data_IF_225502666202
#
_entry.id   IF_225502666202
#
_cell.length_a   1.000
_cell.length_b   1.000
_cell.length_c   1.000
_cell.angle_alpha   90.00
_cell.angle_beta   90.00
_cell.angle_gamma   90.00
#
_symmetry.space_group_name_H-M   'P 1'
#
loop_
_entity.id
_entity.type
_entity.pdbx_description
1 polymer ?
#
# COMPACT_ATOMS: atom_id res chain seq x y z
N UNK A 1 -53.95 81.26 -25.48
CA UNK A 1 -52.83 81.41 -27.10
C UNK A 1 -51.61 80.91 -27.66
N UNK A 2 -52.12 80.73 -28.88
CA UNK A 2 -51.11 79.50 -29.82
C UNK A 2 -49.94 78.53 -29.28
N UNK A 3 -50.53 77.74 -30.46
CA UNK A 3 -50.17 76.43 -30.55
C UNK A 3 -48.62 76.76 -31.11
N UNK A 4 -47.69 75.96 -31.11
CA UNK A 4 -46.91 74.79 -32.49
C UNK A 4 -46.53 73.93 -31.94
N UNK A 5 -47.37 72.56 -33.00
CA UNK A 5 -46.26 71.38 -32.69
C UNK A 5 -45.10 71.58 -33.77
N UNK A 6 -43.49 70.90 -33.92
CA UNK A 6 -43.36 70.34 -34.49
C UNK A 6 -42.94 68.96 -34.38
N UNK A 7 -43.23 68.01 -35.10
CA UNK A 7 -42.94 66.58 -34.94
C UNK A 7 -41.09 66.38 -35.79
N UNK A 8 -40.50 65.55 -34.89
CA UNK A 8 -39.23 65.08 -35.39
C UNK A 8 -38.91 63.17 -35.47
N UNK A 9 -38.70 63.23 -36.75
CA UNK A 9 -38.59 61.71 -37.47
C UNK A 9 -37.94 60.37 -36.57
N UNK A 10 -38.96 59.62 -36.77
CA UNK A 10 -37.77 58.00 -36.38
C UNK A 10 -36.88 57.63 -36.98
N UNK A 11 -35.66 57.47 -36.68
CA UNK A 11 -34.37 56.90 -36.99
C UNK A 11 -34.42 55.68 -36.40
N UNK A 12 -34.89 54.51 -37.32
CA UNK A 12 -34.55 53.04 -37.27
C UNK A 12 -32.84 52.77 -37.28
N UNK A 13 -32.49 52.58 -36.25
CA UNK A 13 -31.07 51.70 -36.38
C UNK A 13 -31.40 50.00 -35.83
N UNK A 14 -30.84 49.21 -36.69
CA UNK A 14 -30.65 48.01 -36.94
C UNK A 14 -29.63 47.16 -35.45
N UNK A 15 -31.02 46.62 -34.56
CA UNK A 15 -29.58 45.78 -33.52
C UNK A 15 -29.92 44.43 -33.67
N UNK A 16 -28.09 44.81 -33.54
CA UNK A 16 -27.61 44.03 -34.27
C UNK A 16 -27.25 42.73 -32.79
N UNK A 17 -28.38 41.68 -32.74
CA UNK A 17 -28.36 40.41 -31.64
C UNK A 17 -27.00 39.89 -32.22
N UNK A 18 -25.67 40.34 -31.87
CA UNK A 18 -24.70 38.93 -31.83
C UNK A 18 -24.96 37.85 -30.63
N UNK A 19 -25.18 36.53 -31.31
CA UNK A 19 -25.48 35.23 -30.35
C UNK A 19 -24.31 34.81 -29.70
N UNK A 20 -24.83 35.30 -28.19
CA UNK A 20 -23.52 34.89 -27.04
C UNK A 20 -23.87 33.38 -27.20
N UNK A 21 -22.76 32.80 -27.78
CA UNK A 21 -22.31 31.45 -27.71
C UNK A 21 -21.32 30.81 -26.62
N UNK A 22 -21.71 31.18 -25.48
CA UNK A 22 -20.93 30.29 -24.47
C UNK A 22 -21.19 28.66 -24.87
N UNK A 23 -20.25 28.10 -25.28
CA UNK A 23 -20.42 27.07 -25.27
C UNK A 23 -19.66 26.48 -24.09
N UNK A 24 -20.84 26.07 -23.29
CA UNK A 24 -20.53 25.36 -22.09
C UNK A 24 -20.13 23.51 -22.43
N UNK A 25 -18.78 24.12 -22.57
CA UNK A 25 -18.40 22.57 -22.54
C UNK A 25 -19.13 21.09 -21.47
N UNK A 26 -19.87 20.73 -21.97
CA UNK A 26 -20.38 19.58 -21.11
C UNK A 26 -18.99 18.24 -21.35
N UNK A 27 -18.06 18.78 -20.48
CA UNK A 27 -17.49 17.42 -20.44
C UNK A 27 -18.26 16.87 -19.07
N UNK A 28 -18.72 15.29 -19.57
CA UNK A 28 -19.41 14.83 -17.75
C UNK A 28 -18.61 15.04 -16.70
N UNK A 29 -19.36 16.29 -15.94
CA UNK A 29 -18.64 16.01 -14.43
C UNK A 29 -18.44 14.30 -13.79
N UNK A 30 -17.30 14.26 -14.07
CA UNK A 30 -17.15 13.03 -13.27
C UNK A 30 -17.49 12.92 -11.88
N UNK A 31 -18.37 12.04 -11.31
CA UNK A 31 -19.24 12.36 -10.28
C UNK A 31 -17.92 11.57 -9.13
N UNK A 32 -17.91 12.07 -7.77
CA UNK A 32 -17.19 12.05 -7.23
C UNK A 32 -17.52 10.51 -6.18
N UNK A 33 -16.59 10.20 -5.11
CA UNK A 33 -16.89 9.44 -3.78
C UNK A 33 -15.61 9.59 -3.29
N UNK A 34 -15.52 9.13 -1.43
CA UNK A 34 -14.27 9.07 -0.70
C UNK A 34 -13.50 7.97 -0.95
N UNK A 35 -12.53 7.83 -1.05
CA UNK A 35 -11.40 6.35 -1.39
C UNK A 35 -10.44 6.63 -0.24
N UNK A 36 -10.49 5.40 0.65
CA UNK A 36 -9.54 4.94 1.22
C UNK A 36 -8.54 4.56 1.14
N UNK A 37 -7.23 4.26 2.01
CA UNK A 37 -5.99 3.41 1.41
C UNK A 37 -5.83 2.77 2.81
N UNK A 38 -5.55 1.69 2.89
CA UNK A 38 -5.52 1.04 4.28
C UNK A 38 -3.95 0.06 4.15
N UNK A 39 -3.11 -0.33 5.26
CA UNK A 39 -1.98 -0.73 5.21
C UNK A 39 -2.74 -1.81 6.18
N UNK A 40 -2.43 -3.03 5.94
CA UNK A 40 -2.58 -4.09 6.64
C UNK A 40 -1.70 -5.55 6.74
N UNK A 41 -1.04 -5.84 8.06
CA UNK A 41 -0.29 -6.76 7.88
C UNK A 41 -0.82 -8.29 8.36
N UNK A 42 -2.07 -8.09 7.77
CA UNK A 42 -3.18 -9.68 8.88
C UNK A 42 -2.87 -9.88 9.79
N UNK A 43 -3.80 -10.95 10.24
CA UNK A 43 -4.07 -11.21 11.70
C UNK A 43 -3.03 -11.48 12.50
N UNK A 44 -1.82 -12.17 11.85
CA UNK A 44 -0.35 -12.64 11.92
C UNK A 44 0.60 -12.08 12.70
N UNK A 45 0.41 -10.40 12.28
CA UNK A 45 0.77 -9.08 13.27
C UNK A 45 0.67 -9.28 14.38
N UNK A 46 -0.95 -8.86 14.66
CA UNK A 46 -1.63 -9.00 15.63
C UNK A 46 -1.59 -9.94 16.65
N UNK A 47 -1.75 -11.30 16.51
CA UNK A 47 -2.04 -12.58 17.12
C UNK A 47 -1.02 -13.15 17.61
N UNK A 48 -0.01 -13.05 16.12
CA UNK A 48 1.28 -13.75 16.48
C UNK A 48 0.92 -15.56 15.63
N UNK A 49 1.85 -15.84 15.42
CA UNK A 49 2.17 -17.02 14.56
C UNK A 49 3.40 -17.64 14.67
N UNK A 50 3.21 -19.07 13.87
CA UNK A 50 3.84 -20.09 14.87
C UNK A 50 5.03 -20.33 13.39
N UNK A 51 6.61 -20.17 13.20
CA UNK A 51 7.23 -20.32 12.11
C UNK A 51 7.12 -21.30 11.51
N UNK A 52 7.88 -21.49 9.91
CA UNK A 52 8.29 -22.91 9.82
C UNK A 52 9.43 -23.45 10.50
N UNK A 53 9.94 -23.31 11.25
CA UNK A 53 11.17 -23.73 12.04
C UNK A 53 10.58 -23.57 13.76
N UNK A 54 9.49 -23.48 13.68
CA UNK A 54 8.38 -23.97 15.43
C UNK A 54 8.94 -22.57 16.40
N UNK A 55 9.43 -21.55 15.55
CA UNK A 55 9.06 -20.63 16.89
C UNK A 55 8.09 -19.92 17.05
N UNK A 56 7.37 -19.31 18.18
CA UNK A 56 6.29 -18.66 18.32
C UNK A 56 6.80 -17.31 17.99
N UNK A 57 5.96 -16.78 17.25
CA UNK A 57 6.67 -15.44 16.73
C UNK A 57 5.12 -14.12 17.08
N UNK A 58 5.68 -13.39 18.28
CA UNK A 58 4.59 -12.36 18.53
C UNK A 58 5.22 -10.84 17.61
N UNK A 59 4.80 -9.74 17.79
CA UNK A 59 5.32 -8.69 17.33
C UNK A 59 4.42 -7.48 18.19
N UNK A 60 5.46 -6.84 19.12
CA UNK A 60 5.04 -5.57 19.66
C UNK A 60 4.66 -4.28 17.92
N UNK A 61 5.60 -4.53 17.68
CA UNK A 61 5.87 -3.23 16.64
C UNK A 61 5.99 -3.74 15.31
N UNK A 62 4.94 -3.39 14.00
CA UNK A 62 5.67 -3.59 12.66
C UNK A 62 5.50 -2.34 11.84
N UNK A 63 6.83 -1.59 12.47
CA UNK A 63 6.45 0.00 11.31
C UNK A 63 6.63 -0.17 9.62
N UNK A 64 6.00 -0.03 8.87
CA UNK A 64 6.52 0.43 7.19
C UNK A 64 6.13 1.52 6.84
N UNK A 65 7.21 2.24 6.25
CA UNK A 65 7.09 3.03 5.85
C UNK A 65 6.47 3.36 4.26
N UNK A 66 6.10 4.00 3.79
CA UNK A 66 5.29 3.96 2.57
C UNK A 66 4.97 5.14 2.18
N UNK A 67 4.69 5.51 0.65
CA UNK A 67 5.14 7.01 0.03
C UNK A 67 4.92 6.42 -1.53
N UNK A 68 4.18 7.68 -2.12
CA UNK A 68 3.51 7.79 -3.70
C UNK A 68 2.49 6.67 -3.67
N UNK A 69 1.66 6.57 -2.91
CA UNK A 69 0.99 5.55 -2.84
C UNK A 69 -0.48 5.81 -4.17
N UNK A 70 -0.56 5.29 -4.55
CA UNK A 70 -1.80 5.77 -6.21
C UNK A 70 -2.51 4.65 -6.02
N UNK A 71 -3.78 4.78 -6.04
CA UNK A 71 -4.69 4.40 -6.80
C UNK A 71 -4.82 4.33 -8.69
N UNK A 72 -4.96 3.25 -9.32
CA UNK A 72 -5.28 3.51 -11.05
C UNK A 72 -6.51 2.83 -10.74
N UNK A 73 -7.45 3.42 -11.88
CA UNK A 73 -8.50 2.75 -12.66
C UNK A 73 -7.95 2.72 -14.36
N UNK A 74 -8.25 1.11 -14.85
CA UNK A 74 -7.39 0.90 -15.82
C UNK A 74 -8.39 0.20 -17.03
N UNK A 75 -8.68 0.24 -18.34
CA UNK A 75 -9.73 -0.46 -18.69
C UNK A 75 -9.51 -1.78 -18.63
N UNK A 76 -8.28 -2.44 -18.29
CA UNK A 76 -7.74 -3.56 -18.34
C UNK A 76 -7.41 -4.39 -16.53
N UNK A 77 -8.08 -5.13 -16.43
CA UNK A 77 -6.94 -5.13 -14.89
C UNK A 77 -5.08 -5.36 -15.28
N UNK A 78 -4.33 -5.00 -14.05
CA UNK A 78 -3.03 -5.07 -14.61
C UNK A 78 -2.48 -6.52 -13.97
N UNK A 79 -2.07 -7.27 -14.29
CA UNK A 79 -0.99 -8.50 -14.22
C UNK A 79 -0.26 -8.52 -13.82
N UNK A 80 0.10 -9.13 -12.33
CA UNK A 80 1.63 -8.73 -11.43
C UNK A 80 2.77 -9.70 -12.22
N UNK A 81 2.10 -10.56 -12.86
CA UNK A 81 2.72 -12.14 -12.92
C UNK A 81 3.31 -11.80 -14.39
N UNK A 82 2.66 -10.74 -15.06
CA UNK A 82 3.46 -10.95 -16.25
C UNK A 82 4.07 -9.48 -16.97
N UNK A 83 5.03 -9.68 -17.91
CA UNK A 83 5.56 -8.10 -18.50
C UNK A 83 4.72 -7.13 -18.70
N UNK A 84 3.31 -7.40 -18.41
CA UNK A 84 2.33 -6.31 -18.64
C UNK A 84 3.16 -4.66 -18.00
N UNK A 85 2.88 -3.32 -18.77
CA UNK A 85 2.39 -2.48 -18.63
C UNK A 85 1.83 -1.73 -17.99
N UNK A 86 1.40 -1.08 -16.78
CA UNK A 86 -0.14 -0.93 -16.08
C UNK A 86 -0.45 0.32 -17.31
N UNK A 87 -1.38 0.45 -18.14
CA UNK A 87 -2.05 1.33 -18.95
C UNK A 87 -3.13 2.11 -17.77
N UNK A 88 -2.84 3.34 -17.24
CA UNK A 88 -3.96 4.16 -16.67
C UNK A 88 -5.02 4.86 -16.99
N UNK A 89 -5.87 4.76 -16.76
CA UNK A 89 -7.02 5.84 -17.70
C UNK A 89 -7.31 7.02 -16.79
N UNK A 90 -7.02 6.58 -15.38
CA UNK A 90 -7.29 7.73 -14.23
C UNK A 90 -6.41 7.40 -13.15
N UNK A 91 -6.07 8.13 -12.58
CA UNK A 91 -5.04 7.70 -11.17
C UNK A 91 -5.70 9.19 -9.90
N UNK A 92 -5.09 8.60 -8.81
CA UNK A 92 -5.30 9.25 -7.53
C UNK A 92 -4.22 9.51 -6.49
N UNK A 93 -3.37 10.57 -6.41
CA UNK A 93 -2.45 10.30 -5.17
C UNK A 93 -3.22 10.34 -4.30
N UNK A 94 -2.82 8.88 -3.11
CA UNK A 94 -3.81 9.15 -1.85
C UNK A 94 -3.02 9.39 -0.41
N UNK A 95 -1.56 8.93 -1.13
CA UNK A 95 -0.81 9.00 0.46
C UNK A 95 0.85 9.62 0.02
N UNK A 96 1.49 10.68 0.20
CA UNK A 96 2.33 10.87 -0.36
C UNK A 96 3.83 10.68 0.52
N UNK A 97 3.50 10.26 1.88
CA UNK A 97 4.42 9.71 2.68
C UNK A 97 4.29 9.68 3.69
N UNK A 98 3.87 8.50 4.46
CA UNK A 98 3.60 8.10 5.76
C UNK A 98 4.07 6.74 6.23
N UNK A 99 4.54 6.65 7.61
CA UNK A 99 4.90 5.25 8.29
C UNK A 99 3.89 5.04 9.19
N UNK A 100 3.90 3.29 8.93
CA UNK A 100 2.44 2.80 10.15
C UNK A 100 3.03 2.00 10.99
N UNK A 101 2.40 1.48 12.04
CA UNK A 101 2.52 0.23 12.70
C UNK A 101 1.70 -0.80 12.94
N UNK A 102 1.73 -1.67 11.77
CA UNK A 102 0.31 -2.68 11.19
C UNK A 102 0.04 -3.10 12.59
N UNK A 103 1.34 -3.06 13.97
CA UNK A 103 0.76 -3.76 14.91
C UNK A 103 -0.18 -3.40 15.91
N UNK A 104 -0.39 -1.94 15.54
CA UNK A 104 -1.05 -1.11 16.26
C UNK A 104 -2.83 -1.79 16.52
N UNK A 105 -3.43 -1.51 17.13
CA UNK A 105 -4.90 -1.94 17.96
C UNK A 105 -5.38 -3.48 18.43
N UNK A 106 -6.44 -3.61 18.62
CA UNK A 106 -6.34 -4.61 19.29
C UNK A 106 -6.89 -5.99 17.97
N UNK A 107 -6.86 -7.28 18.22
CA UNK A 107 -6.06 -8.77 17.37
C UNK A 107 -7.46 -8.51 16.27
N UNK A 108 -8.84 -8.03 16.57
CA UNK A 108 -9.71 -7.73 15.47
C UNK A 108 -10.11 -6.38 15.17
N UNK A 109 -8.80 -4.98 15.42
CA UNK A 109 -9.17 -3.84 14.77
C UNK A 109 -9.10 -3.95 13.31
N UNK A 110 -10.06 -2.89 12.54
CA UNK A 110 -9.50 -2.64 11.14
C UNK A 110 -8.24 -2.30 10.58
N UNK A 111 -7.51 -3.21 9.63
CA UNK A 111 -6.42 -2.19 8.75
C UNK A 111 -6.23 -0.58 8.85
N UNK A 112 -4.79 -0.70 9.17
CA UNK A 112 -4.47 0.76 9.76
C UNK A 112 -5.35 1.90 8.52
N UNK A 113 -6.13 2.60 8.72
CA UNK A 113 -6.41 3.45 7.65
C UNK A 113 -4.88 4.93 6.81
N UNK A 114 -4.60 4.72 6.19
CA UNK A 114 -3.52 5.94 5.72
C UNK A 114 -4.02 7.17 5.48
N UNK A 115 -5.23 7.30 4.24
CA UNK A 115 -5.49 8.87 3.59
C UNK A 115 -7.02 8.00 3.85
N UNK A 116 -7.59 9.16 3.65
CA UNK A 116 -8.98 9.48 2.76
C UNK A 116 -8.87 10.30 1.95
N UNK A 117 -9.21 10.69 0.46
CA UNK A 117 -9.25 11.50 -0.68
C UNK A 117 -10.81 11.38 -1.22
N UNK A 118 -10.85 12.26 -1.94
CA UNK A 118 -11.86 12.46 -2.60
C UNK A 118 -11.04 12.09 -4.22
N UNK A 119 -12.17 11.42 -4.95
CA UNK A 119 -11.15 10.79 -6.27
C UNK A 119 -13.16 9.80 -7.22
N UNK A 120 -12.49 10.70 -8.32
CA UNK A 120 -13.86 10.46 -9.43
C UNK A 120 -14.35 8.51 -9.17
N UNK A 121 -15.34 8.51 -9.34
CA UNK A 121 -15.96 7.47 -9.23
C UNK A 121 -15.69 6.22 -10.28
N UNK A 122 -15.46 5.04 -10.14
CA UNK A 122 -15.08 4.01 -10.94
C UNK A 122 -14.83 2.84 -10.35
N UNK A 123 -13.76 2.32 -10.50
CA UNK A 123 -13.40 0.88 -10.51
C UNK A 123 -11.91 0.85 -10.46
N UNK A 124 -11.31 1.37 -8.89
CA UNK A 124 -9.62 1.06 -9.02
C UNK A 124 -9.14 0.13 -9.01
N UNK A 125 -8.55 -0.55 -9.97
CA UNK A 125 -8.07 -1.77 -10.79
C UNK A 125 -6.80 -2.14 -10.12
N UNK A 126 -5.79 -1.24 -9.96
CA UNK A 126 -4.72 -1.35 -9.47
C UNK A 126 -4.25 -0.39 -8.56
N UNK A 127 -3.05 -0.88 -7.85
CA UNK A 127 -2.54 0.18 -7.03
C UNK A 127 -0.86 0.03 -6.98
N UNK A 128 -0.35 0.99 -6.39
CA UNK A 128 1.34 1.50 -6.45
C UNK A 128 1.47 1.65 -5.46
N UNK A 129 2.58 1.28 -4.48
CA UNK A 129 3.46 2.50 -3.50
C UNK A 129 4.63 2.10 -3.60
N UNK A 130 5.54 2.73 -3.12
CA UNK A 130 7.06 2.84 -3.04
C UNK A 130 7.09 2.31 -1.41
N UNK A 131 8.51 2.09 -1.13
CA UNK A 131 8.43 2.12 0.32
C UNK A 131 9.93 2.45 0.76
N UNK A 132 10.19 3.79 0.79
CA UNK A 132 11.17 4.31 1.09
C UNK A 132 11.61 3.95 2.62
N UNK A 133 12.95 4.75 3.23
CA UNK A 133 13.31 5.26 4.44
C UNK A 133 12.48 6.12 5.20
N UNK A 134 11.86 5.53 6.00
CA UNK A 134 11.45 6.48 6.98
C UNK A 134 11.98 7.88 7.49
N UNK A 135 11.50 8.88 7.11
CA UNK A 135 11.99 10.25 7.84
C UNK A 135 11.95 10.83 9.32
N UNK A 136 11.44 9.79 9.53
CA UNK A 136 11.23 10.36 11.51
C UNK A 136 10.51 9.32 12.27
N UNK A 137 10.24 9.29 13.66
CA UNK A 137 9.93 8.22 14.19
C UNK A 137 10.77 7.15 14.73
N UNK A 138 10.15 6.11 15.24
CA UNK A 138 10.94 4.65 15.90
C UNK A 138 11.69 3.71 14.69
N UNK A 139 11.27 4.34 13.51
CA UNK A 139 11.89 3.23 12.18
C UNK A 139 12.64 4.31 11.26
N UNK A 140 12.93 5.95 11.53
CA UNK A 140 13.69 6.55 11.22
C UNK A 140 14.86 6.32 10.59
N UNK A 141 14.74 6.18 9.09
CA UNK A 141 16.19 5.81 8.46
C UNK A 141 16.08 4.10 8.00
N UNK A 142 15.06 3.37 8.28
CA UNK A 142 14.84 2.59 7.60
C UNK A 142 13.31 2.04 7.30
N UNK A 143 13.29 0.89 6.21
CA UNK A 143 12.18 1.06 5.67
C UNK A 143 10.90 0.36 5.94
N UNK A 144 11.60 -0.88 7.11
CA UNK A 144 10.75 -1.84 8.04
C UNK A 144 11.46 -1.57 8.95
N UNK A 145 10.87 -1.81 10.20
CA UNK A 145 11.12 -2.47 11.74
C UNK A 145 10.42 -3.51 12.07
N UNK A 146 11.15 -4.19 12.47
CA UNK A 146 10.13 -4.88 13.52
C UNK A 146 10.70 -5.42 14.57
N UNK A 147 9.74 -5.30 15.54
CA UNK A 147 10.04 -5.42 16.93
C UNK A 147 9.24 -6.54 17.33
N UNK A 148 9.39 -7.34 18.44
CA UNK A 148 8.97 -8.71 18.83
C UNK A 148 9.34 -9.38 20.29
N UNK A 149 9.11 -10.77 19.99
CA UNK A 149 9.88 -11.78 20.67
C UNK A 149 9.09 -12.92 20.08
N UNK A 150 10.08 -13.97 19.79
CA UNK A 150 10.29 -15.16 19.18
C UNK A 150 10.43 -16.38 20.38
N UNK A 151 9.50 -17.32 20.81
CA UNK A 151 9.95 -18.29 21.98
C UNK A 151 9.81 -20.04 21.19
N UNK A 152 10.67 -20.70 21.45
CA UNK A 152 10.63 -21.86 21.25
C UNK A 152 11.74 -23.00 22.32
N UNK A 153 11.19 -24.00 23.14
CA UNK A 153 10.94 -24.96 24.04
C UNK A 153 11.73 -24.33 24.97
N UNK A 154 11.31 -23.03 25.39
CA UNK A 154 11.79 -22.54 26.45
C UNK A 154 12.74 -21.53 26.31
N UNK A 155 13.26 -21.14 24.84
CA UNK A 155 14.37 -20.14 24.55
C UNK A 155 13.61 -18.98 24.04
N UNK A 156 13.97 -17.62 24.47
CA UNK A 156 13.06 -16.83 24.49
C UNK A 156 13.90 -15.13 23.67
N UNK A 157 13.64 -14.88 22.42
CA UNK A 157 14.44 -14.06 21.95
C UNK A 157 13.63 -12.71 21.30
N UNK A 158 14.03 -11.65 22.45
CA UNK A 158 13.10 -10.26 22.07
C UNK A 158 14.59 -10.05 20.83
N UNK A 159 13.52 -9.22 19.67
CA UNK A 159 14.21 -9.04 18.35
C UNK A 159 13.63 -7.69 18.10
N UNK A 160 14.51 -7.19 17.68
CA UNK A 160 14.28 -5.68 16.46
C UNK A 160 15.40 -6.09 15.41
N UNK A 161 15.08 -6.12 14.07
CA UNK A 161 15.01 -6.19 12.89
C UNK A 161 14.84 -4.64 11.84
N UNK A 162 15.79 -4.34 11.77
CA UNK A 162 15.49 -2.93 10.36
C UNK A 162 15.98 -3.43 9.43
N UNK A 163 15.39 -3.10 8.27
CA UNK A 163 15.46 -3.42 7.02
C UNK A 163 15.48 -2.08 6.21
N UNK A 164 16.41 -1.97 5.38
CA UNK A 164 16.85 -1.09 4.27
C UNK A 164 16.65 -1.49 3.09
N UNK A 165 15.95 -2.37 2.81
CA UNK A 165 15.60 -2.09 1.35
C UNK A 165 14.39 -1.88 0.59
N UNK A 166 14.97 -0.45 -0.21
CA UNK A 166 13.67 0.29 -0.48
C UNK A 166 13.23 -0.37 -1.67
N UNK A 167 11.45 -0.72 -2.06
CA UNK A 167 11.16 -1.05 -2.96
C UNK A 167 9.94 -0.10 -3.90
N UNK A 168 9.43 -0.65 -5.05
CA UNK A 168 8.35 0.14 -5.43
C UNK A 168 7.06 -1.27 -6.19
N UNK A 169 6.23 -1.41 -5.21
CA UNK A 169 5.30 -2.45 -5.47
C UNK A 169 4.52 -1.71 -7.05
N UNK A 170 3.48 -2.58 -7.39
CA UNK A 170 2.76 -2.91 -8.96
C UNK A 170 1.82 -3.69 -8.55
N UNK A 171 0.53 -3.34 -8.24
CA UNK A 171 -0.48 -4.61 -8.03
C UNK A 171 -1.39 -4.16 -8.87
N UNK A 172 -2.37 -5.58 -9.55
CA UNK A 172 -3.53 -5.60 -9.87
C UNK A 172 -4.93 -5.40 -8.89
N UNK A 173 -5.84 -6.26 -9.35
CA UNK A 173 -7.20 -5.95 -8.60
C UNK A 173 -6.64 -7.13 -7.03
N UNK A 174 -7.44 -6.65 -5.73
CA UNK A 174 -7.36 -6.89 -5.04
C UNK A 174 -7.95 -8.34 -5.20
N UNK A 175 -6.97 -9.41 -4.19
CA UNK A 175 -7.81 -10.76 -4.27
C UNK A 175 -8.35 -11.06 -2.94
N UNK A 176 -9.15 -11.79 -2.50
CA UNK A 176 -10.30 -12.08 -1.66
C UNK A 176 -11.41 -10.99 -0.90
N UNK A 177 -11.63 -10.10 -1.79
CA UNK A 177 -12.98 -9.41 -1.83
C UNK A 177 -13.54 -8.40 -2.85
N UNK A 178 -14.15 -8.80 -4.07
CA UNK A 178 -14.41 -8.07 -5.06
C UNK A 178 -14.72 -6.66 -5.24
N UNK A 179 -15.38 -6.81 -4.29
CA UNK A 179 -16.05 -4.87 -3.68
C UNK A 179 -14.68 -3.89 -3.03
N UNK A 180 -13.55 -4.55 -3.04
CA UNK A 180 -12.65 -3.35 -3.10
C UNK A 180 -12.69 -2.40 -4.31
N UNK A 181 -12.13 -1.48 -4.16
CA UNK A 181 -12.03 -0.31 -5.15
C UNK A 181 -13.15 0.45 -6.10
N UNK A 182 -14.61 -0.35 -5.83
CA UNK A 182 -15.22 0.16 -6.67
C UNK A 182 -16.17 0.95 -5.79
N UNK A 183 -16.16 2.58 -6.39
CA UNK A 183 -16.43 3.67 -5.80
C UNK A 183 -17.41 4.53 -6.70
N UNK A 184 -18.76 4.16 -6.16
CA UNK A 184 -19.74 4.71 -6.61
C UNK A 184 -20.23 6.24 -6.51
N UNK A 185 -20.55 7.02 -7.07
CA UNK A 185 -21.03 8.71 -6.80
C UNK A 185 -21.55 8.45 -5.27
N UNK A 186 -20.79 9.67 -4.72
CA UNK A 186 -21.02 9.91 -3.12
C UNK A 186 -20.47 8.92 -2.32
N UNK A 187 -20.39 7.72 -2.56
CA UNK A 187 -20.04 6.88 -1.77
C UNK A 187 -18.56 6.55 -0.94
N UNK A 188 -17.94 5.67 -0.35
CA UNK A 188 -17.12 5.53 0.21
C UNK A 188 -16.66 4.19 -0.48
N UNK A 189 -15.50 3.79 -0.67
CA UNK A 189 -14.42 2.52 -1.22
C UNK A 189 -13.26 2.63 -0.62
N UNK A 190 -12.65 1.53 -0.15
CA UNK A 190 -11.31 1.40 0.13
C UNK A 190 -10.35 0.24 -0.56
N UNK A 191 -9.35 0.61 -0.83
CA UNK A 191 -7.94 -0.26 -1.32
C UNK A 191 -7.43 -0.81 0.14
N UNK A 192 -6.49 -1.65 -0.04
CA UNK A 192 -5.76 -2.03 0.57
C UNK A 192 -4.21 -2.67 0.49
N UNK A 193 -3.34 -1.72 0.74
CA UNK A 193 -2.01 -2.54 1.08
C UNK A 193 -1.58 -3.25 2.16
N UNK A 194 -1.32 -4.49 1.78
CA UNK A 194 -1.34 -5.95 2.32
C UNK A 194 0.60 -6.33 2.55
N UNK A 195 0.63 -6.93 3.64
CA UNK A 195 2.23 -7.15 4.07
C UNK A 195 1.76 -8.08 4.50
N UNK A 196 2.59 -9.77 3.68
CA UNK A 196 2.12 -11.36 4.60
C UNK A 196 3.58 -11.78 4.83
N UNK A 197 4.35 -11.20 6.44
CA UNK A 197 5.44 -11.19 7.29
C UNK A 197 5.83 -13.06 7.42
N UNK A 198 4.67 -13.71 7.23
CA UNK A 198 5.00 -15.43 7.19
C UNK A 198 5.64 -15.62 6.22
N UNK A 199 5.70 -14.89 4.97
CA UNK A 199 6.67 -14.94 3.98
C UNK A 199 8.61 -14.77 4.27
N UNK A 200 9.01 -14.11 5.22
CA UNK A 200 10.41 -14.15 6.30
C UNK A 200 10.35 -15.61 6.94
N UNK A 201 9.18 -15.71 7.49
CA UNK A 201 9.42 -16.53 8.73
C UNK A 201 8.88 -18.20 8.42
N UNK A 202 7.82 -18.04 7.36
CA UNK A 202 7.51 -19.27 6.77
C UNK A 202 6.40 -19.58 8.12
N UNK A 203 5.49 -20.39 7.95
CA UNK A 203 4.11 -20.49 8.25
C UNK A 203 4.39 -22.51 8.63
N UNK A 204 4.42 -22.41 10.32
CA UNK A 204 4.30 -23.82 10.97
C UNK A 204 3.04 -24.89 11.04
N UNK A 205 1.66 -24.14 10.25
CA UNK A 205 0.70 -24.71 10.20
C UNK A 205 0.43 -25.56 8.66
N UNK A 206 1.40 -24.97 7.86
CA UNK A 206 1.74 -25.36 5.93
C UNK A 206 2.52 -26.94 6.42
N UNK A 207 2.46 -27.53 5.84
CA UNK A 207 3.37 -28.70 5.24
C UNK A 207 4.75 -27.82 4.74
N UNK A 208 5.97 -28.53 4.95
CA UNK A 208 7.17 -28.48 4.92
C UNK A 208 7.70 -28.42 3.30
N UNK A 209 6.98 -29.24 2.60
CA UNK A 209 7.24 -28.54 1.09
C UNK A 209 6.26 -27.73 0.56
N UNK A 210 5.54 -26.98 1.54
CA UNK A 210 4.60 -25.84 0.79
C UNK A 210 5.47 -24.42 0.23
N UNK A 211 5.36 -23.82 -0.63
CA UNK A 211 6.13 -22.78 -1.17
C UNK A 211 6.34 -21.40 -0.41
N UNK A 212 5.36 -21.31 1.13
CA UNK A 212 5.64 -20.49 1.87
C UNK A 212 7.05 -20.92 2.83
N UNK A 213 7.03 -22.03 2.84
CA UNK A 213 7.69 -22.77 3.54
C UNK A 213 9.54 -22.90 3.27
N UNK A 214 9.37 -23.12 1.84
CA UNK A 214 10.32 -23.39 1.23
C UNK A 214 11.25 -22.26 0.54
N UNK A 215 10.37 -21.07 0.25
CA UNK A 215 11.29 -19.55 0.25
C UNK A 215 11.20 -19.08 1.01
N UNK A 216 10.71 -19.42 2.81
CA UNK A 216 11.10 -18.61 3.36
C UNK A 216 12.42 -18.95 4.25
N UNK A 217 12.75 -18.00 4.95
CA UNK A 217 14.09 -18.24 6.21
C UNK A 217 13.56 -18.39 6.97
N UNK A 218 12.58 -18.15 7.83
CA UNK A 218 12.37 -19.21 9.62
C UNK A 218 12.98 -18.03 10.10
N UNK A 219 12.60 -18.54 11.35
CA UNK A 219 13.44 -17.71 12.63
C UNK A 219 14.71 -18.31 13.51
N UNK A 220 14.78 -19.82 12.71
CA UNK A 220 16.49 -20.32 13.33
C UNK A 220 17.66 -19.47 13.22
N UNK A 221 18.05 -19.12 11.42
CA UNK A 221 19.20 -18.78 11.53
C UNK A 221 19.24 -17.54 12.31
N UNK A 222 18.18 -16.52 12.64
CA UNK A 222 17.59 -15.28 13.09
C UNK A 222 18.39 -15.65 14.98
N UNK A 223 17.53 -16.41 15.40
CA UNK A 223 18.11 -16.65 16.63
C UNK A 223 19.68 -17.71 16.72
N UNK A 224 20.01 -18.01 15.93
CA UNK A 224 21.74 -18.24 16.03
C UNK A 224 22.73 -17.32 15.70
N UNK A 225 22.19 -16.22 15.41
CA UNK A 225 23.52 -14.83 15.98
C UNK A 225 22.71 -13.99 17.04
N UNK A 226 21.91 -14.22 17.62
CA UNK A 226 21.29 -13.47 18.82
C UNK A 226 22.10 -13.24 19.61
N UNK A 227 22.66 -12.49 20.34
CA UNK A 227 23.17 -12.53 21.32
C UNK A 227 22.73 -12.41 23.25
N UNK A 228 22.26 -13.34 23.36
CA UNK A 228 21.88 -14.04 24.85
C UNK A 228 19.99 -14.12 24.48
N UNK A 229 19.02 -13.67 24.63
CA UNK A 229 18.12 -13.43 24.96
C UNK A 229 17.94 -12.21 23.61
N UNK A 230 18.62 -11.32 23.14
CA UNK A 230 18.87 -10.17 22.35
C UNK A 230 19.15 -10.65 21.04
N UNK A 231 18.23 -9.69 19.94
CA UNK A 231 18.87 -9.77 18.21
C UNK A 231 18.47 -8.43 18.19
N UNK A 232 19.43 -7.47 17.92
CA UNK A 232 19.26 -6.13 17.24
C UNK A 232 20.10 -6.12 16.32
N UNK A 233 19.60 -6.06 15.27
CA UNK A 233 20.39 -6.21 14.08
C UNK A 233 20.00 -4.65 12.84
N UNK A 234 20.55 -4.40 12.03
CA UNK A 234 19.98 -3.95 10.43
C UNK A 234 20.61 -4.83 9.31
N UNK A 235 20.45 -4.35 8.54
CA UNK A 235 21.21 -5.00 6.87
C UNK A 235 22.57 -5.41 7.00
N UNK A 236 23.44 -4.81 7.66
CA UNK A 236 24.64 -4.93 7.40
C UNK A 236 25.12 -5.49 8.33
N UNK A 237 24.43 -6.22 9.46
CA UNK A 237 25.09 -6.81 10.37
C UNK A 237 24.64 -8.18 9.99
N UNK A 238 23.02 -8.38 9.22
CA UNK A 238 22.14 -9.45 8.76
C UNK A 238 23.39 -10.13 7.31
N UNK A 239 23.77 -9.31 6.84
CA UNK A 239 24.78 -9.45 5.82
C UNK A 239 26.00 -10.16 6.34
N UNK A 240 26.51 -9.47 7.43
CA UNK A 240 27.70 -9.88 8.22
C UNK A 240 27.81 -11.35 9.10
N UNK A 241 26.47 -11.52 9.07
CA UNK A 241 26.72 -12.72 10.25
C UNK A 241 25.88 -14.10 9.90
N UNK A 242 24.69 -13.49 9.09
CA UNK A 242 24.17 -14.64 7.99
C UNK A 242 24.88 -15.53 6.89
N UNK A 243 24.41 -16.60 7.06
CA UNK A 243 25.01 -17.67 5.76
C UNK A 243 24.74 -16.54 4.48
N UNK A 244 25.83 -16.64 3.35
CA UNK A 244 25.10 -15.74 2.04
C UNK A 244 23.77 -16.28 1.37
N UNK A 245 23.76 -17.48 1.37
CA UNK A 245 22.55 -18.03 1.03
C UNK A 245 21.36 -17.36 1.84
N UNK A 246 21.44 -17.60 3.45
CA UNK A 246 20.69 -17.10 4.68
C UNK A 246 20.44 -15.45 4.17
N UNK A 247 21.24 -14.61 3.89
CA UNK A 247 21.08 -13.46 4.00
C UNK A 247 20.15 -13.29 1.97
N UNK A 248 20.48 -13.71 1.28
CA UNK A 248 19.86 -13.96 -0.15
C UNK A 248 18.24 -14.36 0.10
N UNK A 249 18.40 -15.19 0.48
CA UNK A 249 16.51 -15.33 1.09
C UNK A 249 16.09 -14.34 1.63
N UNK A 250 16.74 -13.94 3.06
CA UNK A 250 15.82 -12.85 3.72
C UNK A 250 15.60 -11.86 2.47
N UNK A 251 16.70 -11.31 1.60
CA UNK A 251 16.40 -10.09 1.00
C UNK A 251 15.03 -10.17 -0.16
N UNK A 252 14.62 -11.56 -1.10
CA UNK A 252 14.06 -12.48 -1.72
C UNK A 252 12.78 -11.97 -0.82
N UNK A 253 12.48 -12.60 -0.01
CA UNK A 253 11.03 -13.03 0.70
C UNK A 253 10.84 -11.30 1.36
N UNK A 254 12.00 -10.46 1.74
CA UNK A 254 11.12 -8.89 2.22
C UNK A 254 10.74 -8.29 0.52
N UNK A 255 11.96 -8.94 -0.38
CA UNK A 255 11.06 -8.30 -1.85
C UNK A 255 9.56 -8.77 -2.22
N UNK A 256 9.31 -9.80 -1.62
CA UNK A 256 7.69 -10.64 -1.89
C UNK A 256 6.87 -10.12 -1.09
N UNK A 257 6.69 -8.95 0.28
CA UNK A 257 5.95 -8.93 0.87
C UNK A 257 4.89 -8.36 0.65
N UNK A 258 4.59 -6.98 -0.67
CA UNK A 258 3.56 -6.26 -1.04
C UNK A 258 2.98 -7.26 -1.93
N UNK A 259 1.73 -7.13 -0.90
CA UNK A 259 0.07 -7.75 -1.76
C UNK A 259 -1.16 -6.71 -1.67
N UNK A 260 -2.31 -7.38 -2.65
CA UNK A 260 -3.41 -6.68 -2.52
C UNK A 260 -4.45 -7.97 -1.61
N UNK A 261 -4.45 -7.96 -0.76
CA UNK A 261 -5.18 -8.97 -0.44
C UNK A 261 -4.50 -10.47 -0.31
N UNK A 262 -4.56 -11.25 -1.05
CA UNK A 262 -3.71 -12.33 -1.83
C UNK A 262 -2.83 -12.34 -2.80
N UNK A 263 -3.50 -11.56 -3.58
CA UNK A 263 -2.69 -11.22 -4.68
C UNK A 263 -1.21 -10.82 -4.46
N UNK A 264 -0.27 -11.15 -5.30
CA UNK A 264 1.22 -10.85 -5.38
C UNK A 264 1.47 -9.67 -5.98
N UNK A 265 2.02 -8.18 -5.46
CA UNK A 265 2.52 -7.57 -6.33
C UNK A 265 3.60 -7.80 -7.37
N UNK A 266 4.04 -6.88 -8.56
CA UNK A 266 4.97 -7.07 -9.15
C UNK A 266 5.89 -6.11 -8.49
N UNK A 267 7.30 -6.39 -8.02
CA UNK A 267 8.36 -5.37 -7.69
C UNK A 267 8.87 -5.26 -9.08
N UNK A 268 8.92 -3.40 -8.65
CA UNK A 268 9.77 -2.64 -9.82
C UNK A 268 10.92 -2.00 -9.40
N UNK A 269 11.73 -1.69 -10.39
CA UNK A 269 12.97 -0.44 -10.15
C UNK A 269 12.77 0.40 -9.90
N UNK A 270 13.45 0.80 -8.10
CA UNK A 270 13.60 2.11 -7.91
C UNK A 270 14.02 3.38 -9.17
N UNK A 271 13.41 3.80 -10.27
CA UNK A 271 13.30 4.95 -11.24
C UNK A 271 13.00 6.06 -11.26
#
# INVERSE_FOLDING_TARGET
MVSVSYGCASSNAPSSTTPDTSAVSDAPETEEGMLQVRANGEDFVREGFVSKDGWEIGFEHVYVSLANVKAYQADASFDPETDATLEPTQDVLVVDQQTVDLAEGEADADPILMAEVSAPSGRYNALEWTMPKATDGPAAGHVLMLVGTAEKDGQVVNFTLRLDQEMRYVCGDFVGDERKGILEPGSMADLEATFHFDHIFGDGEAPPDDSINTGALGFEPLAAIAQGDTLDVDMAMLEEQLSPEDYARLQDTIAGLGHVGEGHCALQDMT
#
